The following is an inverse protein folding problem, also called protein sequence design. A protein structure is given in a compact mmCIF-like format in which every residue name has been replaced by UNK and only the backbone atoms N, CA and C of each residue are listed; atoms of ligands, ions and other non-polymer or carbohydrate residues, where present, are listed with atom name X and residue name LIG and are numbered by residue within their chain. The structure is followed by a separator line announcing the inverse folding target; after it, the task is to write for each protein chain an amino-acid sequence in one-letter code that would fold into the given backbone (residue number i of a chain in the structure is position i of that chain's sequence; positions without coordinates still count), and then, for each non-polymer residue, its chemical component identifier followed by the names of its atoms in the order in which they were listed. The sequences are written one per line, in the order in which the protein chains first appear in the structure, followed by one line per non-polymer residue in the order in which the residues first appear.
data_IF_079712388089
#
_entry.id   IF_079712388089
#
_cell.length_a   1.000
_cell.length_b   1.000
_cell.length_c   1.000
_cell.angle_alpha   90.00
_cell.angle_beta   90.00
_cell.angle_gamma   90.00
#
_symmetry.space_group_name_H-M   'P 1'
#
loop_
_entity.id
_entity.type
_entity.pdbx_description
1 polymer ?
#
# COMPACT_ATOMS: atom_id res chain seq x y z
N UNK A 1 -0.52 6.25 23.30
CA UNK A 1 -0.81 6.60 21.84
C UNK A 1 -0.74 5.36 20.89
N UNK A 2 -1.30 4.01 20.66
CA UNK A 2 -1.24 3.02 20.17
C UNK A 2 -1.54 3.09 18.27
N UNK A 3 -0.09 3.04 17.78
CA UNK A 3 -0.30 2.86 16.20
C UNK A 3 -0.15 1.52 16.15
N UNK A 4 -1.08 1.06 14.80
CA UNK A 4 -1.27 -0.67 14.02
C UNK A 4 -0.56 0.13 12.62
N UNK A 5 0.16 -0.97 12.55
CA UNK A 5 0.66 -1.06 10.80
C UNK A 5 0.51 -2.16 9.72
N UNK A 6 -0.17 -2.40 8.45
CA UNK A 6 -0.40 -3.20 7.98
C UNK A 6 -0.03 -3.07 6.97
N UNK A 7 -0.05 -3.89 5.76
CA UNK A 7 0.71 -4.02 4.46
C UNK A 7 0.37 -5.06 3.32
N UNK A 8 0.01 -5.22 2.32
CA UNK A 8 0.36 -6.13 1.62
C UNK A 8 -0.95 -7.30 1.71
N UNK A 9 -1.95 -6.58 2.40
CA UNK A 9 -3.23 -7.35 2.15
C UNK A 9 -3.54 -8.26 0.93
N UNK A 10 -3.42 -7.67 0.14
CA UNK A 10 -4.43 -8.28 -1.29
C UNK A 10 -5.52 -8.51 -1.11
N UNK A 11 -6.21 -8.03 -0.82
CA UNK A 11 -7.54 -8.70 -0.56
C UNK A 11 -8.30 -8.59 -2.18
N UNK A 12 -9.07 -10.08 -2.16
CA UNK A 12 -9.90 -10.42 -3.36
C UNK A 12 -10.82 -11.08 -2.77
N UNK A 13 -11.66 -11.01 -4.40
CA UNK A 13 -12.83 -12.26 -4.43
C UNK A 13 -12.62 -13.58 -4.07
N UNK A 14 -11.72 -13.82 -4.13
CA UNK A 14 -11.52 -15.34 -4.54
C UNK A 14 -10.66 -15.50 -3.56
N UNK A 15 -10.05 -15.00 -2.77
CA UNK A 15 -10.08 -15.73 -1.40
C UNK A 15 -10.49 -14.79 -0.21
N UNK A 16 -11.41 -15.22 0.53
CA UNK A 16 -12.25 -14.79 1.28
C UNK A 16 -11.50 -14.93 2.67
N UNK A 17 -10.87 -15.75 3.07
CA UNK A 17 -10.35 -16.14 4.20
C UNK A 17 -9.67 -14.68 5.01
N UNK A 18 -8.96 -13.75 4.09
CA UNK A 18 -8.03 -13.03 4.29
C UNK A 18 -9.02 -11.27 4.76
N UNK A 19 -9.86 -11.77 3.61
CA UNK A 19 -11.22 -10.33 3.39
C UNK A 19 -11.37 -10.74 5.01
N UNK A 20 -11.68 -11.84 5.59
CA UNK A 20 -12.90 -11.61 6.48
C UNK A 20 -12.00 -11.78 7.89
N UNK A 21 -10.24 -12.11 8.11
CA UNK A 21 -10.10 -11.60 9.00
C UNK A 21 -9.81 -10.39 8.94
N UNK A 22 -9.31 -9.37 8.07
CA UNK A 22 -9.37 -7.88 7.88
C UNK A 22 -10.45 -7.69 8.64
N UNK A 23 -11.66 -7.75 7.81
CA UNK A 23 -13.24 -7.29 8.60
C UNK A 23 -13.41 -7.65 10.39
N UNK A 24 -12.94 -8.32 10.31
CA UNK A 24 -12.92 -9.08 11.88
C UNK A 24 -11.87 -8.22 12.95
N UNK A 25 -10.63 -7.88 12.34
CA UNK A 25 -9.87 -7.07 12.89
C UNK A 25 -10.50 -5.55 13.03
N UNK A 26 -10.74 -4.98 12.04
CA UNK A 26 -11.52 -4.15 11.98
C UNK A 26 -12.33 -4.00 13.18
N UNK A 27 -13.41 -4.58 13.41
CA UNK A 27 -13.99 -5.13 14.35
C UNK A 27 -14.17 -5.06 15.59
N UNK A 28 -12.83 -5.81 15.71
CA UNK A 28 -12.61 -6.66 17.30
C UNK A 28 -11.57 -6.05 17.61
N UNK A 29 -10.56 -5.33 16.94
CA UNK A 29 -9.24 -4.66 17.33
C UNK A 29 -8.94 -3.18 17.43
N UNK A 30 -10.01 -2.62 16.20
CA UNK A 30 -9.75 -0.71 16.40
C UNK A 30 -10.01 0.27 17.49
N UNK A 31 -10.79 -0.04 18.22
CA UNK A 31 -10.92 0.19 19.62
C UNK A 31 -9.49 0.40 20.57
N UNK A 32 -8.72 -0.64 19.70
CA UNK A 32 -7.62 -1.11 21.01
C UNK A 32 -6.46 -0.21 20.54
N UNK A 33 -6.68 0.30 19.10
CA UNK A 33 -5.72 1.29 18.32
C UNK A 33 -5.93 3.36 18.22
N UNK A 34 -5.21 4.04 18.37
CA UNK A 34 -5.69 5.40 17.87
C UNK A 34 -5.00 5.73 16.49
N UNK A 35 -4.49 5.10 16.02
CA UNK A 35 -4.01 5.51 14.42
C UNK A 35 -3.41 3.78 13.81
N UNK A 36 -3.82 3.56 12.61
CA UNK A 36 -3.99 2.86 11.54
C UNK A 36 -3.61 3.10 10.58
N UNK A 37 -2.09 2.58 9.91
CA UNK A 37 -1.66 3.25 8.67
C UNK A 37 -1.65 1.90 7.98
N UNK A 38 -2.01 2.17 6.40
CA UNK A 38 -1.82 1.25 5.82
C UNK A 38 -0.92 1.14 4.58
N UNK A 39 -0.24 0.11 4.59
CA UNK A 39 1.40 0.45 3.70
C UNK A 39 1.50 0.38 2.22
N UNK A 40 0.10 0.18 1.65
CA UNK A 40 -0.48 -0.09 0.37
C UNK A 40 -0.53 -1.54 0.08
N UNK A 41 -1.00 -2.01 -0.86
CA UNK A 41 -1.85 -3.15 -1.32
C UNK A 41 -2.79 -4.18 -0.46
N UNK A 42 -3.37 -2.95 0.02
CA UNK A 42 -4.55 -3.58 0.70
C UNK A 42 -5.57 -4.33 -0.13
N UNK A 43 -5.86 -4.14 -1.28
CA UNK A 43 -6.75 -4.70 -2.29
C UNK A 43 -5.44 -5.45 -3.40
N UNK A 44 -5.83 -6.37 -3.97
CA UNK A 44 -5.04 -7.65 -4.91
C UNK A 44 -5.13 -6.36 -6.53
N UNK A 45 -6.20 -5.82 -6.41
CA UNK A 45 -6.01 -5.13 -7.63
C UNK A 45 -7.25 -3.84 -7.62
N UNK A 46 -6.70 -2.84 -8.07
CA UNK A 46 -7.60 -1.81 -7.79
C UNK A 46 -7.53 -0.71 -9.24
N UNK A 47 -8.92 -0.63 -9.65
CA UNK A 47 -9.14 -0.06 -11.24
C UNK A 47 -9.84 0.92 -11.06
N UNK A 48 -10.16 1.67 -9.80
CA UNK A 48 -10.93 3.23 -9.54
C UNK A 48 -11.87 3.12 -8.75
N UNK A 49 -12.20 4.46 -8.01
CA UNK A 49 -13.20 4.66 -6.79
C UNK A 49 -14.52 4.19 -7.19
N UNK A 50 -15.04 3.89 -8.82
CA UNK A 50 -15.96 3.46 -8.89
C UNK A 50 -16.44 2.12 -9.10
N UNK A 51 -15.69 1.30 -8.70
CA UNK A 51 -15.67 -0.18 -8.50
C UNK A 51 -16.52 -0.35 -7.06
N UNK A 52 -17.76 -0.85 -7.74
CA UNK A 52 -18.90 -1.21 -6.53
C UNK A 52 -19.05 -2.77 -6.16
N UNK A 53 -17.95 -3.68 -6.73
CA UNK A 53 -17.67 -5.13 -5.95
C UNK A 53 -18.09 -5.27 -4.58
N UNK A 54 -18.49 -6.43 -4.40
CA UNK A 54 -19.07 -6.77 -3.01
C UNK A 54 -17.73 -6.71 -2.08
N UNK A 55 -16.74 -7.16 -2.61
CA UNK A 55 -15.44 -6.92 -1.87
C UNK A 55 -14.96 -5.48 -1.60
N UNK A 56 -15.42 -4.48 -2.29
CA UNK A 56 -15.00 -2.72 -2.19
C UNK A 56 -16.20 -2.30 -0.94
N UNK A 57 -17.29 -3.09 -1.86
CA UNK A 57 -18.53 -2.36 -0.65
C UNK A 57 -18.25 -2.49 0.73
N UNK A 58 -17.82 -3.71 1.28
CA UNK A 58 -18.04 -4.36 2.43
C UNK A 58 -16.49 -3.61 3.26
N UNK A 59 -15.64 -3.41 2.68
CA UNK A 59 -14.25 -2.96 3.21
C UNK A 59 -14.51 -1.80 3.15
N UNK A 60 -14.82 -0.86 2.07
CA UNK A 60 -15.53 0.31 2.55
C UNK A 60 -16.12 0.53 3.83
N UNK A 61 -17.40 0.04 3.65
CA UNK A 61 -18.32 0.00 4.93
C UNK A 61 -17.83 -0.17 6.24
N UNK A 62 -16.51 -1.46 6.50
CA UNK A 62 -15.71 -1.29 7.27
C UNK A 62 -15.38 -0.41 8.16
N UNK A 63 -14.39 0.33 6.99
CA UNK A 63 -13.41 1.53 7.28
C UNK A 63 -14.15 2.57 7.64
N UNK A 64 -15.16 2.45 6.91
CA UNK A 64 -16.08 3.94 7.54
C UNK A 64 -16.79 3.89 9.10
N UNK A 65 -16.72 2.21 9.13
CA UNK A 65 -17.41 2.23 10.71
C UNK A 65 -16.21 2.50 11.46
N UNK A 66 -15.28 1.75 11.44
CA UNK A 66 -14.17 1.94 12.10
C UNK A 66 -13.47 3.83 12.40
N UNK A 67 -13.67 4.09 11.10
CA UNK A 67 -13.16 5.79 11.26
C UNK A 67 -14.36 6.71 12.14
N UNK A 68 -15.14 6.42 12.16
CA UNK A 68 -16.54 6.84 13.11
C UNK A 68 -16.30 6.82 14.41
N UNK A 69 -16.40 5.39 14.25
CA UNK A 69 -15.18 5.12 15.80
C UNK A 69 -14.51 5.55 16.87
N UNK A 70 -13.98 6.42 15.72
CA UNK A 70 -12.45 7.29 16.13
C UNK A 70 -11.11 6.54 15.86
N UNK A 71 -11.51 5.85 15.49
CA UNK A 71 -10.19 5.54 14.55
C UNK A 71 -9.40 6.25 13.59
N UNK A 72 -8.61 6.99 13.95
CA UNK A 72 -7.66 7.54 12.31
C UNK A 72 -6.77 6.68 11.88
N UNK A 73 -7.10 6.37 10.45
CA UNK A 73 -6.81 5.62 9.36
C UNK A 73 -6.02 5.88 8.47
N UNK A 74 -5.09 5.83 8.02
CA UNK A 74 -4.48 6.62 6.89
C UNK A 74 -3.67 5.79 6.02
N UNK A 75 -3.34 5.78 4.94
CA UNK A 75 -3.05 5.16 3.38
C UNK A 75 -2.17 5.97 2.78
N UNK A 76 -1.06 4.50 2.47
CA UNK A 76 0.06 5.01 1.50
C UNK A 76 -0.09 4.02 0.01
N UNK A 77 -0.37 4.17 -0.65
CA UNK A 77 -0.57 4.01 -2.06
C UNK A 77 0.69 2.65 -2.25
N UNK A 78 -0.11 1.33 -2.20
CA UNK A 78 0.75 0.41 -3.03
C UNK A 78 1.15 0.40 -4.25
N UNK A 79 1.46 -0.98 -5.04
CA UNK A 79 1.63 -1.08 -6.46
C UNK A 79 0.20 -1.62 -7.23
N UNK A 80 -0.43 -1.91 -6.07
CA UNK A 80 -1.99 -2.67 -6.50
C UNK A 80 -3.21 -1.81 -6.77
N UNK A 81 -2.96 -0.64 -5.46
CA UNK A 81 -4.22 0.28 -5.29
C UNK A 81 -3.53 1.56 -5.92
N UNK A 82 -2.44 1.94 -6.26
CA UNK A 82 -1.99 3.53 -6.95
C UNK A 82 -3.01 4.27 -7.11
N UNK A 83 -4.30 3.75 -7.71
CA UNK A 83 -5.45 4.71 -8.20
C UNK A 83 -6.50 4.86 -7.36
N UNK A 84 -6.31 4.42 -6.00
CA UNK A 84 -7.25 4.65 -5.39
C UNK A 84 -7.41 5.93 -4.63
N UNK A 85 -8.31 6.72 -4.94
CA UNK A 85 -8.15 8.22 -4.58
C UNK A 85 -9.20 8.96 -3.69
N UNK A 86 -9.25 10.31 -3.83
CA UNK A 86 -9.93 11.11 -3.04
C UNK A 86 -11.79 10.72 -2.67
N UNK A 87 -12.50 9.91 -3.60
CA UNK A 87 -13.49 9.17 -3.60
C UNK A 87 -14.04 8.05 -2.39
N UNK A 88 -12.90 7.66 -2.77
CA UNK A 88 -12.69 6.32 -1.75
C UNK A 88 -12.39 6.85 -0.39
N UNK A 89 -11.46 7.90 -0.34
CA UNK A 89 -11.01 8.43 0.82
C UNK A 89 -12.18 9.15 1.73
N UNK A 90 -12.61 9.39 0.98
CA UNK A 90 -14.25 10.64 1.67
C UNK A 90 -14.91 9.57 1.84
N UNK A 91 -15.35 8.61 1.36
CA UNK A 91 -16.06 7.43 1.52
C UNK A 91 -16.26 6.79 2.94
N UNK A 92 -14.73 6.57 3.03
CA UNK A 92 -14.11 5.92 4.31
C UNK A 92 -14.01 6.71 5.31
N UNK A 93 -13.50 7.77 5.54
CA UNK A 93 -12.71 9.01 6.57
C UNK A 93 -11.56 8.55 6.31
N UNK A 94 -10.84 8.11 5.62
CA UNK A 94 -9.39 7.85 5.40
C UNK A 94 -8.42 8.84 5.07
N UNK A 95 -7.43 9.30 5.12
CA UNK A 95 -6.23 10.03 5.08
C UNK A 95 -5.31 9.45 4.01
N UNK A 96 -5.18 10.21 2.77
CA UNK A 96 -4.34 9.74 1.79
C UNK A 96 -3.05 9.93 2.25
N UNK A 97 -1.96 9.21 2.15
CA UNK A 97 -0.56 10.00 2.55
C UNK A 97 -0.07 9.86 1.83
N UNK A 98 1.42 10.88 1.30
CA UNK A 98 2.40 10.86 0.04
C UNK A 98 3.39 9.42 0.41
N UNK A 99 4.22 8.83 -0.47
CA UNK A 99 5.07 7.73 -0.17
C UNK A 99 6.76 8.63 -0.52
N UNK A 100 7.30 8.38 0.17
CA UNK A 100 7.27 8.44 1.66
C UNK A 100 6.51 9.27 2.73
N UNK A 101 6.12 8.90 3.59
CA UNK A 101 5.74 9.73 4.92
C UNK A 101 6.57 10.34 6.21
N UNK A 102 6.64 11.00 6.93
CA UNK A 102 7.79 10.96 7.63
C UNK A 102 6.45 11.89 9.06
N UNK A 103 6.81 11.02 10.11
CA UNK A 103 6.36 11.94 11.72
C UNK A 103 7.28 11.69 12.85
N UNK A 104 7.00 12.35 13.56
CA UNK A 104 7.88 12.31 14.81
C UNK A 104 6.99 11.53 15.94
N UNK A 105 7.51 10.61 16.93
CA UNK A 105 7.06 9.82 17.22
C UNK A 105 8.30 9.25 18.88
N UNK A 106 8.12 10.19 20.48
CA UNK A 106 8.67 9.72 21.44
C UNK A 106 10.56 9.81 20.53
N UNK A 107 10.30 11.37 20.33
CA UNK A 107 11.86 12.05 20.18
C UNK A 107 12.35 10.94 19.07
N UNK A 108 11.76 10.07 18.09
CA UNK A 108 12.20 9.42 17.37
C UNK A 108 11.52 9.31 16.06
N UNK A 109 12.26 9.96 14.68
CA UNK A 109 12.04 10.75 13.19
C UNK A 109 11.90 9.40 12.37
N UNK A 110 10.53 9.20 12.06
CA UNK A 110 9.82 7.59 11.51
C UNK A 110 9.32 7.96 10.26
N UNK A 111 9.98 7.23 9.23
CA UNK A 111 9.28 7.08 8.03
C UNK A 111 8.84 6.10 7.69
N UNK A 112 7.42 6.06 7.10
CA UNK A 112 6.57 5.25 6.24
C UNK A 112 6.59 5.28 4.69
N UNK A 113 6.84 3.74 4.53
CA UNK A 113 6.51 4.07 2.83
C UNK A 113 5.77 2.56 2.19
N UNK A 114 5.36 2.42 1.51
CA UNK A 114 5.16 0.92 0.57
C UNK A 114 6.07 0.34 0.43
N UNK A 115 7.46 0.86 0.14
CA UNK A 115 8.74 0.14 0.07
C UNK A 115 9.27 -0.28 -1.39
N UNK A 116 7.96 0.02 -2.40
CA UNK A 116 8.45 -0.80 -4.18
C UNK A 116 9.39 0.52 -4.11
N UNK A 117 9.58 1.62 -3.99
CA UNK A 117 10.61 2.91 -4.31
C UNK A 117 12.26 2.09 -4.29
N UNK A 118 12.42 1.13 -3.00
CA UNK A 118 13.50 0.79 -2.17
C UNK A 118 14.15 0.02 -3.82
N UNK A 119 13.23 -0.89 -4.53
CA UNK A 119 13.61 -1.83 -5.07
C UNK A 119 14.19 -1.83 -6.73
N UNK A 120 15.54 -0.96 -6.57
CA UNK A 120 15.75 -0.43 -7.62
C UNK A 120 16.56 -1.32 -8.83
N UNK A 121 16.98 -2.18 -8.24
CA UNK A 121 17.72 -3.21 -9.22
C UNK A 121 16.09 -4.35 -10.43
N UNK A 122 15.41 -3.99 -10.11
CA UNK A 122 14.26 -4.07 -10.81
C UNK A 122 13.71 -2.89 -11.91
N UNK A 123 14.82 -2.66 -12.69
CA UNK A 123 14.37 -1.56 -13.58
C UNK A 123 13.43 -1.51 -14.61
N UNK A 124 12.97 -3.15 -14.81
CA UNK A 124 11.80 -3.40 -15.88
C UNK A 124 10.53 -2.66 -14.84
N UNK A 125 10.44 -3.16 -13.64
CA UNK A 125 9.38 -3.06 -12.87
C UNK A 125 9.20 -1.46 -12.20
N UNK A 126 10.54 -0.38 -11.97
CA UNK A 126 10.14 1.20 -12.28
C UNK A 126 10.00 1.85 -13.42
N UNK A 127 10.24 1.20 -14.80
CA UNK A 127 9.67 1.52 -15.61
C UNK A 127 8.41 1.46 -15.83
N UNK A 128 7.68 0.25 -15.44
CA UNK A 128 6.59 -0.15 -16.33
C UNK A 128 5.73 0.66 -14.85
N UNK A 129 6.36 1.33 -13.70
CA UNK A 129 5.47 1.88 -12.35
C UNK A 129 5.35 3.33 -12.67
N UNK A 130 7.04 3.93 -13.12
CA UNK A 130 6.49 5.51 -14.27
C UNK A 130 5.95 5.49 -14.78
N UNK A 131 5.08 4.63 -15.66
CA UNK A 131 4.58 5.00 -17.08
C UNK A 131 3.15 4.70 -15.97
N UNK A 132 2.47 3.79 -15.66
CA UNK A 132 1.16 3.50 -14.95
C UNK A 132 1.00 4.54 -13.86
N UNK A 133 2.30 5.21 -13.22
CA UNK A 133 1.69 6.66 -12.62
C UNK A 133 1.64 7.62 -12.89
N UNK A 134 1.80 8.13 -14.49
CA UNK A 134 1.78 8.72 -15.49
C UNK A 134 0.46 9.94 -15.03
N UNK A 135 0.38 10.87 -15.14
CA UNK A 135 -1.09 11.48 -14.82
C UNK A 135 -2.02 11.31 -16.01
N UNK A 136 -1.40 11.25 -17.78
CA UNK A 136 -1.36 11.01 -18.93
C UNK A 136 -1.99 9.21 -19.08
N UNK A 137 -1.51 8.58 -18.29
CA UNK A 137 -2.26 7.20 -18.26
C UNK A 137 -3.38 6.84 -17.28
N UNK A 138 -3.39 7.29 -16.06
CA UNK A 138 -4.41 7.06 -15.05
C UNK A 138 -5.50 7.58 -15.82
N UNK A 139 -5.62 8.86 -16.76
CA UNK A 139 -6.98 9.35 -17.12
C UNK A 139 -7.35 8.47 -18.11
N UNK A 140 -6.03 8.36 -19.39
CA UNK A 140 -6.82 7.23 -19.96
C UNK A 140 -7.54 6.03 -19.25
N UNK A 141 -6.91 5.34 -18.68
CA UNK A 141 -7.47 4.14 -18.10
C UNK A 141 -8.76 4.06 -17.76
N UNK A 142 -8.78 5.15 -16.54
CA UNK A 142 -10.30 5.94 -15.91
C UNK A 142 -11.35 5.97 -16.26
N UNK A 143 -11.12 7.08 -18.19
CA UNK A 143 -11.91 6.82 -19.41
C UNK A 143 -12.48 5.46 -19.86
N UNK A 144 -12.43 4.63 -19.24
CA UNK A 144 -12.46 3.22 -19.89
C UNK A 144 -13.77 2.61 -18.96
N UNK A 145 -14.64 1.36 -19.95
CA UNK A 145 -15.07 1.22 -18.62
C UNK A 145 -14.90 -0.21 -18.01
N UNK A 146 -15.76 -0.30 -16.37
CA UNK A 146 -15.45 -1.25 -16.18
C UNK A 146 -14.93 -2.42 -16.47
N UNK A 147 -15.63 -2.96 -17.07
CA UNK A 147 -14.94 -4.23 -18.06
C UNK A 147 -13.62 -4.40 -18.35
N UNK A 148 -13.77 -3.01 -19.10
CA UNK A 148 -11.98 -3.32 -19.82
C UNK A 148 -11.02 -2.77 -19.15
N UNK A 149 -11.21 -2.01 -17.58
CA UNK A 149 -10.15 -1.41 -16.90
C UNK A 149 -9.82 -3.08 -16.11
N UNK A 150 -11.06 -4.03 -15.80
CA UNK A 150 -10.85 -5.14 -15.23
C UNK A 150 -10.24 -6.07 -16.44
N UNK A 151 -10.22 -6.18 -17.74
CA UNK A 151 -9.94 -7.03 -18.46
C UNK A 151 -8.25 -6.72 -18.47
N UNK A 152 -8.01 -5.05 -18.92
CA UNK A 152 -6.71 -4.95 -18.70
C UNK A 152 -5.90 -4.91 -17.08
N UNK A 153 -6.13 -5.13 -16.31
CA UNK A 153 -5.59 -5.02 -15.20
C UNK A 153 -4.92 -6.46 -14.84
N UNK A 154 -6.17 -7.45 -15.51
CA UNK A 154 -5.94 -9.11 -15.74
C UNK A 154 -4.89 -8.94 -16.31
N UNK A 155 -4.49 -8.77 -17.45
CA UNK A 155 -3.34 -8.94 -18.25
C UNK A 155 -2.49 -8.24 -18.11
N UNK A 156 -2.48 -7.54 -17.04
CA UNK A 156 -1.25 -6.73 -16.37
C UNK A 156 -0.70 -7.46 -15.39
N UNK A 157 -1.45 -8.18 -14.48
CA UNK A 157 -1.06 -8.97 -13.41
C UNK A 157 -0.30 -10.40 -14.31
N UNK A 158 -1.23 -10.80 -14.87
CA UNK A 158 -0.58 -12.01 -15.96
C UNK A 158 0.55 -11.94 -16.20
N UNK A 159 0.73 -10.70 -16.93
CA UNK A 159 2.49 -10.33 -17.48
C UNK A 159 3.50 -10.29 -15.98
N UNK A 160 2.70 -9.47 -15.26
CA UNK A 160 3.75 -9.70 -14.06
C UNK A 160 3.79 -10.80 -13.15
N UNK A 161 3.33 -11.71 -12.90
CA UNK A 161 3.38 -12.96 -12.75
C UNK A 161 4.01 -13.90 -13.70
N UNK A 162 4.17 -13.48 -14.92
CA UNK A 162 5.17 -14.58 -15.69
C UNK A 162 6.70 -13.71 -15.64
N UNK A 163 6.88 -12.68 -15.35
CA UNK A 163 7.86 -11.91 -15.26
C UNK A 163 8.48 -12.02 -13.93
N UNK A 164 7.77 -12.15 -12.87
CA UNK A 164 8.43 -12.05 -11.45
C UNK A 164 8.84 -13.81 -11.17
N UNK A 165 8.17 -15.14 -11.80
CA UNK A 165 8.73 -16.37 -11.58
C UNK A 165 9.60 -16.77 -12.50
N UNK A 166 10.45 -15.56 -12.97
CA UNK A 166 11.50 -15.74 -14.35
C UNK A 166 12.74 -14.90 -13.48
N UNK A 167 12.30 -13.77 -12.53
CA UNK A 167 13.25 -13.02 -12.01
C UNK A 167 13.86 -13.93 -10.84
N UNK A 168 15.41 -13.33 -10.31
CA UNK A 168 15.94 -13.54 -9.20
C UNK A 168 15.17 -12.92 -7.84
N UNK A 169 15.17 -13.71 -6.61
CA UNK A 169 14.10 -12.74 -5.51
C UNK A 169 15.31 -12.17 -5.15
N UNK A 170 16.47 -11.68 -4.74
CA UNK A 170 17.22 -10.59 -4.97
C UNK A 170 16.84 -9.61 -5.48
N UNK A 171 16.69 -9.59 -6.68
CA UNK A 171 16.27 -8.00 -7.79
C UNK A 171 14.78 -7.70 -7.59
N UNK A 172 14.20 -8.68 -6.78
CA UNK A 172 12.75 -7.86 -6.25
C UNK A 172 12.75 -7.69 -5.11
N UNK A 173 13.82 -7.53 -4.20
CA UNK A 173 13.91 -7.35 -2.64
C UNK A 173 14.60 -5.51 -3.08
N UNK A 174 14.70 -4.71 -1.60
CA UNK A 174 15.05 -3.88 -1.49
C UNK A 174 16.70 -4.07 -1.61
N UNK A 175 16.89 -2.85 -2.06
CA UNK A 175 18.52 -2.43 -1.95
C UNK A 175 18.60 -1.91 -0.98
N UNK A 176 19.70 -2.73 0.12
CA UNK A 176 19.69 -2.36 1.25
C UNK A 176 21.02 -0.54 1.06
N UNK A 177 21.79 -0.70 0.51
CA UNK A 177 22.79 0.16 -0.14
C UNK A 177 21.71 2.04 -0.47
N UNK A 178 20.24 1.57 -1.19
CA UNK A 178 19.11 2.54 -1.11
C UNK A 178 18.55 2.96 0.14
N UNK A 179 18.51 1.98 1.09
CA UNK A 179 17.62 2.33 2.61
C UNK A 179 18.74 2.95 3.38
N UNK A 180 19.98 2.81 3.39
CA UNK A 180 21.10 3.52 3.63
C UNK A 180 21.10 4.82 3.56
N UNK A 181 21.01 5.03 2.15
CA UNK A 181 21.38 6.08 1.93
C UNK A 181 20.16 7.50 1.82
N UNK A 182 19.25 6.21 2.30
CA UNK A 182 17.65 7.36 2.13
C UNK A 182 17.77 7.76 3.64
N UNK A 183 17.93 6.55 4.96
CA UNK A 183 18.46 7.38 5.89
C UNK A 183 19.02 8.10 6.29
N UNK A 184 20.61 8.54 5.97
CA UNK A 184 21.65 9.43 6.17
C UNK A 184 20.72 10.80 5.29
N UNK A 185 19.89 10.47 4.10
CA UNK A 185 19.96 11.96 3.08
C UNK A 185 18.40 12.38 4.13
N UNK A 186 17.64 11.64 4.72
CA UNK A 186 16.70 11.87 5.61
C UNK A 186 16.66 12.21 7.10
N UNK A 187 17.54 11.76 8.00
CA UNK A 187 18.01 11.98 9.33
C UNK A 187 16.94 10.82 9.83
N UNK A 188 16.36 9.89 9.30
CA UNK A 188 15.33 9.32 10.03
C UNK A 188 15.92 7.99 11.37
N UNK A 189 15.49 8.18 12.41
CA UNK A 189 15.47 6.62 13.35
C UNK A 189 15.21 4.95 12.71
N UNK A 190 14.13 5.12 12.25
CA UNK A 190 13.01 4.44 11.65
C UNK A 190 12.66 4.62 10.46
N UNK A 191 12.46 3.42 9.15
CA UNK A 191 11.78 2.73 8.33
C UNK A 191 10.82 1.57 8.45
N UNK A 192 9.34 1.84 8.36
CA UNK A 192 8.18 1.14 8.24
C UNK A 192 8.00 0.97 6.74
N UNK A 193 8.10 -0.56 6.44
CA UNK A 193 7.89 -0.65 4.70
C UNK A 193 6.86 -2.04 4.69
N UNK A 194 6.08 -2.11 3.40
CA UNK A 194 5.48 -3.38 3.13
C UNK A 194 6.83 -3.83 1.65
N UNK A 195 5.56 -4.29 0.89
CA UNK A 195 6.23 -4.71 -0.90
C UNK A 195 6.98 -5.69 -0.73
N UNK A 196 7.91 -5.87 -0.20
CA UNK A 196 8.69 -7.30 0.14
C UNK A 196 7.85 -8.27 1.12
N UNK A 197 8.55 -9.81 0.84
CA UNK A 197 7.44 -10.53 1.08
C UNK A 197 8.04 -11.36 2.70
N UNK A 198 8.92 -10.14 3.34
CA UNK A 198 8.83 -10.37 4.16
C UNK A 198 8.63 -8.44 4.70
N UNK A 199 7.60 -8.36 5.60
CA UNK A 199 7.78 -6.67 6.24
C UNK A 199 9.28 -6.69 7.15
N UNK A 200 10.00 -5.26 6.46
CA UNK A 200 10.89 -5.18 7.11
C UNK A 200 10.76 -3.76 7.98
N UNK A 201 10.97 -4.15 9.28
CA UNK A 201 11.67 -2.73 10.00
C UNK A 201 13.23 -2.39 10.13
N UNK A 202 13.83 -1.46 9.51
CA UNK A 202 14.84 -0.89 9.38
C UNK A 202 15.21 0.02 10.97
N UNK A 203 15.81 -0.13 11.38
CA UNK A 203 16.37 0.74 12.60
C UNK A 203 17.85 1.25 12.51
N UNK A 204 18.00 2.59 12.69
CA UNK A 204 19.26 2.77 12.46
C UNK A 204 20.06 2.35 13.55
N UNK A 205 21.08 2.12 13.29
CA UNK A 205 22.44 1.30 14.25
C UNK A 205 23.10 2.85 14.98
N UNK A 206 22.46 3.39 16.48
CA UNK A 206 23.30 4.18 16.53
C UNK A 206 24.92 3.48 17.25
N UNK A 207 26.22 3.72 16.85
CA UNK A 207 27.41 3.69 17.26
C UNK A 207 27.10 4.41 18.39
N UNK A 208 27.67 3.49 19.77
CA UNK A 208 27.48 3.74 21.20
C UNK A 208 29.45 3.76 21.11
#
# INVERSE_FOLDING_TARGET
MNLGFISDLHLSETDTSLTNAFLDFLKSHSSNLDQLYILGDLYEVWIGDDDSSSLITSTKDALSKASKAGLEIFFIHGNRDFLLDSSFAESTGISLLPDPFFFDYFGKKIALSHGDMFCVDDTEYQTFKKQVRSPKWKTEFLNKSLDERKSIASSMRDASKKNSSQKDLMIMDVNINEVASFFDKHGIDLLIHGHTPVSYTHLRAHET
#
